data_IF_535603049549
#
_entry.id   IF_535603049549
#
_cell.length_a   1.000
_cell.length_b   1.000
_cell.length_c   1.000
_cell.angle_alpha   90.00
_cell.angle_beta   90.00
_cell.angle_gamma   90.00
#
_symmetry.space_group_name_H-M   'P 1'
#
loop_
_entity.id
_entity.type
_entity.pdbx_description
1 polymer ?
#
# COMPACT_ATOMS: atom_id res chain seq x y z
N UNK A 1 -37.73 3.50 13.26
CA UNK A 1 -36.59 3.19 12.92
C UNK A 1 -35.57 3.66 13.65
N UNK A 2 -34.92 2.58 14.63
CA UNK A 2 -33.99 3.15 15.74
C UNK A 2 -32.90 3.55 15.44
N UNK A 3 -32.45 4.62 15.94
CA UNK A 3 -31.33 5.65 15.20
C UNK A 3 -29.82 4.22 15.25
N UNK A 4 -29.82 3.28 16.12
CA UNK A 4 -28.62 2.47 16.07
C UNK A 4 -28.63 1.55 14.79
N UNK A 5 -29.84 0.95 14.29
CA UNK A 5 -29.93 0.36 13.24
C UNK A 5 -29.97 1.34 12.04
N UNK A 6 -30.01 1.95 12.00
CA UNK A 6 -29.84 3.73 11.10
C UNK A 6 -27.92 3.72 10.78
N UNK A 7 -27.82 3.71 11.95
CA UNK A 7 -25.75 3.90 11.68
C UNK A 7 -25.62 2.67 11.14
N UNK A 8 -25.55 1.79 12.10
CA UNK A 8 -25.35 -0.29 11.39
C UNK A 8 -25.50 -0.15 9.58
N UNK A 9 -26.50 0.42 9.11
CA UNK A 9 -26.78 0.38 7.89
C UNK A 9 -25.88 1.03 7.08
N UNK A 10 -25.73 2.47 7.77
CA UNK A 10 -24.63 3.20 7.12
C UNK A 10 -23.44 2.78 6.99
N UNK A 11 -22.84 2.25 7.73
CA UNK A 11 -21.48 1.71 7.88
C UNK A 11 -21.70 0.30 7.13
N UNK A 12 -22.39 -0.39 6.87
CA UNK A 12 -22.29 -1.44 6.05
C UNK A 12 -22.37 -1.34 4.52
N UNK A 13 -23.05 0.17 4.33
CA UNK A 13 -23.19 0.65 2.94
C UNK A 13 -21.25 1.22 2.69
N UNK A 14 -20.94 1.56 3.93
CA UNK A 14 -19.71 2.25 3.62
C UNK A 14 -18.29 1.44 3.33
N UNK A 15 -18.75 0.31 3.83
CA UNK A 15 -17.79 -0.63 3.81
C UNK A 15 -17.08 -1.37 2.32
N UNK A 16 -18.22 -1.60 1.46
CA UNK A 16 -17.87 -2.18 0.12
C UNK A 16 -17.28 -0.98 -0.74
N UNK A 17 -16.82 0.48 -0.24
CA UNK A 17 -16.22 1.30 -0.87
C UNK A 17 -14.64 0.97 -0.40
N UNK A 18 -14.41 0.63 0.35
CA UNK A 18 -12.78 0.59 0.57
C UNK A 18 -12.22 -0.20 -0.15
N UNK A 19 -11.43 0.02 -0.87
CA UNK A 19 -10.67 -0.22 -2.29
C UNK A 19 -9.36 -0.44 -1.67
N UNK A 20 -8.65 -1.62 -0.58
CA UNK A 20 -7.29 -1.95 -0.31
C UNK A 20 -7.06 -2.95 -1.14
N UNK A 21 -6.08 -2.75 -1.72
CA UNK A 21 -5.59 -3.83 -2.78
C UNK A 21 -3.77 -4.64 -2.20
N UNK A 22 -3.62 -5.99 -2.20
CA UNK A 22 -2.51 -6.53 -2.13
C UNK A 22 -1.47 -6.49 -3.09
N UNK A 23 -0.36 -5.72 -3.19
CA UNK A 23 0.28 -4.78 -4.91
C UNK A 23 1.92 -5.62 -4.81
N UNK A 24 2.13 -6.43 -5.77
CA UNK A 24 3.39 -6.75 -5.62
C UNK A 24 4.22 -5.68 -6.87
N UNK A 25 5.69 -4.94 -6.50
CA UNK A 25 6.13 -4.18 -7.51
C UNK A 25 7.65 -4.75 -7.13
N UNK A 26 8.01 -4.58 -8.64
CA UNK A 26 8.87 -5.26 -9.10
C UNK A 26 9.70 -4.50 -9.79
N UNK A 27 10.57 -4.24 -9.25
CA UNK A 27 12.07 -3.44 -9.39
C UNK A 27 12.76 -3.58 -10.38
N UNK A 28 13.48 -4.10 -11.60
CA UNK A 28 14.35 -4.78 -12.12
C UNK A 28 15.86 -4.34 -12.13
N UNK A 29 15.76 -2.78 -12.55
CA UNK A 29 16.96 -2.26 -12.24
C UNK A 29 17.24 -1.72 -11.06
N UNK A 30 18.64 -2.09 -10.56
CA UNK A 30 19.51 -1.80 -10.04
C UNK A 30 20.14 -0.37 -10.02
N UNK A 31 19.59 0.75 -9.90
CA UNK A 31 19.94 2.16 -10.12
C UNK A 31 19.19 3.33 -9.31
N UNK A 32 19.92 4.27 -8.38
CA UNK A 32 19.12 5.03 -7.59
C UNK A 32 18.50 6.40 -8.08
N UNK A 33 17.88 6.40 -9.42
CA UNK A 33 17.24 7.22 -10.01
C UNK A 33 15.97 6.53 -9.79
N UNK A 34 16.00 4.91 -10.86
CA UNK A 34 14.96 4.02 -10.67
C UNK A 34 14.17 4.17 -9.33
N UNK A 35 15.10 3.56 -8.44
CA UNK A 35 14.51 3.50 -6.82
C UNK A 35 14.12 4.55 -6.68
N UNK A 36 14.41 6.01 -6.61
CA UNK A 36 13.63 6.92 -6.47
C UNK A 36 12.45 7.45 -6.74
N UNK A 37 12.04 7.11 -7.73
CA UNK A 37 11.07 7.30 -8.26
C UNK A 37 9.86 5.81 -7.93
N UNK A 38 10.58 4.58 -8.52
CA UNK A 38 9.71 3.27 -7.77
C UNK A 38 8.85 3.91 -6.58
N UNK A 39 9.89 3.79 -5.91
CA UNK A 39 9.95 4.45 -4.37
C UNK A 39 8.08 5.24 -4.13
N UNK A 40 9.00 6.58 -4.67
CA UNK A 40 7.68 7.63 -4.55
C UNK A 40 6.30 7.16 -5.16
N UNK A 41 6.62 6.12 -6.38
CA UNK A 41 5.26 5.68 -6.54
C UNK A 41 4.61 4.54 -5.41
N UNK A 42 5.44 3.76 -5.20
CA UNK A 42 5.03 2.78 -3.78
C UNK A 42 4.50 3.11 -2.84
N UNK A 43 5.11 3.87 -2.14
CA UNK A 43 4.39 4.79 -1.26
C UNK A 43 3.10 5.70 -1.83
N UNK A 44 2.95 5.93 -2.56
CA UNK A 44 1.94 6.57 -2.60
C UNK A 44 0.44 5.95 -2.75
N UNK A 45 0.82 4.69 -3.38
CA UNK A 45 -0.08 3.56 -3.33
C UNK A 45 -0.08 3.04 -1.80
N UNK A 46 0.44 2.98 -1.23
CA UNK A 46 0.76 2.77 0.44
C UNK A 46 -0.29 3.85 1.13
N UNK A 47 0.35 4.93 0.93
CA UNK A 47 -1.25 6.59 1.30
C UNK A 47 -2.25 6.34 1.28
N UNK A 48 -2.12 5.30 0.34
CA UNK A 48 -3.98 4.79 -0.63
C UNK A 48 -4.41 4.12 0.44
N UNK A 49 -3.86 3.40 1.03
CA UNK A 49 -4.78 2.11 2.16
C UNK A 49 -3.77 0.84 1.12
N UNK A 50 -3.38 0.65 0.17
CA UNK A 50 -3.03 -0.92 -0.51
C UNK A 50 -1.85 -1.29 0.54
N UNK A 51 -1.47 -2.58 0.25
CA UNK A 51 -0.95 -3.21 1.22
C UNK A 51 0.06 -3.00 -0.06
N UNK A 52 1.77 -2.71 0.01
CA UNK A 52 2.26 -3.04 -1.17
C UNK A 52 3.74 -3.66 -0.58
N UNK A 53 4.26 -4.40 -1.86
CA UNK A 53 5.14 -5.36 -1.19
C UNK A 53 6.69 -5.01 -2.67
N UNK A 54 7.20 -4.55 -2.50
CA UNK A 54 8.41 -4.07 -3.07
C UNK A 54 9.64 -4.83 -3.28
N UNK A 55 9.91 -5.78 -4.24
CA UNK A 55 11.10 -6.33 -4.85
C UNK A 55 12.10 -5.71 -5.49
N UNK A 56 13.62 -5.23 -4.59
CA UNK A 56 14.36 -4.07 -4.85
C UNK A 56 15.84 -4.67 -4.93
N UNK A 57 16.82 -3.99 -5.56
CA UNK A 57 18.19 -4.56 -4.98
C UNK A 57 18.61 -3.53 -3.94
N UNK A 58 17.89 -2.31 -4.20
CA UNK A 58 18.31 -1.21 -2.38
C UNK A 58 17.56 -1.31 -0.98
N UNK A 59 18.18 -1.17 -0.11
CA UNK A 59 17.91 -1.96 1.15
C UNK A 59 16.84 -0.50 1.79
N UNK A 60 15.99 -0.29 2.45
CA UNK A 60 14.99 0.35 3.12
C UNK A 60 15.00 0.60 4.65
N UNK A 61 14.99 1.58 5.23
CA UNK A 61 14.71 1.84 6.58
C UNK A 61 13.95 2.57 6.90
N UNK A 62 12.87 2.26 7.90
CA UNK A 62 11.78 2.44 8.52
C UNK A 62 10.74 3.05 7.14
N UNK A 63 10.09 1.52 7.68
CA UNK A 63 9.22 1.37 6.57
C UNK A 63 7.36 1.70 7.24
N UNK A 64 6.15 2.32 6.14
CA UNK A 64 5.04 2.16 7.28
C UNK A 64 4.50 0.67 7.49
N UNK A 65 3.48 0.69 8.12
CA UNK A 65 3.56 -1.00 8.43
C UNK A 65 2.94 -1.72 7.17
N UNK A 66 1.92 -1.34 6.08
CA UNK A 66 1.45 -1.67 5.38
C UNK A 66 2.55 -1.57 3.86
N UNK A 67 3.85 -1.72 4.12
CA UNK A 67 4.79 -1.29 3.16
C UNK A 67 5.99 -2.68 2.92
N UNK A 68 6.33 -3.73 2.36
CA UNK A 68 7.23 -4.71 2.85
C UNK A 68 7.84 -4.48 1.50
N UNK A 69 9.44 -4.65 2.02
CA UNK A 69 10.35 -4.06 0.73
C UNK A 69 11.38 -5.60 1.01
N UNK A 70 11.60 -6.43 -0.03
CA UNK A 70 12.26 -7.86 -0.10
C UNK A 70 13.72 -7.16 -1.01
N UNK A 71 15.13 -7.62 -0.37
CA UNK A 71 15.82 -6.84 -1.01
C UNK A 71 16.46 -8.35 -1.75
N UNK A 72 16.98 -8.04 -2.80
CA UNK A 72 17.25 -9.24 -4.12
C UNK A 72 18.94 -9.33 -3.57
N UNK A 73 19.73 -9.97 -3.12
CA UNK A 73 21.14 -10.10 -3.38
C UNK A 73 21.75 -10.69 -4.51
#
# INVERSE_FOLDING_TARGET
MNVNKTIILLFVFLWENVLSANILHVTPIASPSHHIWNKAFALALVKKGHNVTMLTNEKENKLPENFTVITME
#
